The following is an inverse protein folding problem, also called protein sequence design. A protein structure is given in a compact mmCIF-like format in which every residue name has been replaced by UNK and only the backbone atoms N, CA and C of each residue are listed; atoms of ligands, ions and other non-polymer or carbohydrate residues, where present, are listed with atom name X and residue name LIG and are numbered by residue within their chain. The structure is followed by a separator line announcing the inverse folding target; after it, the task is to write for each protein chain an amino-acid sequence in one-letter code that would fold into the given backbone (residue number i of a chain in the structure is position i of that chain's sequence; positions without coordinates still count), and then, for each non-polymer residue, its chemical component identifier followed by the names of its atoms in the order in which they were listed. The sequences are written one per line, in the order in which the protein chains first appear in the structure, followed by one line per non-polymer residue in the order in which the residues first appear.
data_IF_754937360884
#
_entry.id   IF_754937360884
#
_cell.length_a   1.000
_cell.length_b   1.000
_cell.length_c   1.000
_cell.angle_alpha   90.00
_cell.angle_beta   90.00
_cell.angle_gamma   90.00
#
_symmetry.space_group_name_H-M   'P 1'
#
loop_
_entity.id
_entity.type
_entity.pdbx_description
1 polymer ?
#
# COMPACT_ATOMS: atom_id res chain seq x y z
N UNK A 1 -7.96 1.89 16.67
CA UNK A 1 -7.02 3.15 17.08
C UNK A 1 -7.38 4.46 15.76
N UNK A 2 -7.88 5.12 16.06
CA UNK A 2 -8.33 6.14 15.37
C UNK A 2 -7.03 7.02 15.40
N UNK A 3 -7.61 7.67 14.28
CA UNK A 3 -7.42 9.35 12.91
C UNK A 3 -6.73 10.05 14.23
N UNK A 4 -6.19 9.62 15.44
CA UNK A 4 -5.91 10.86 16.27
C UNK A 4 -4.19 11.08 16.31
N UNK A 5 -3.66 10.16 15.58
CA UNK A 5 -2.35 10.84 15.40
C UNK A 5 -1.90 11.53 14.01
N UNK A 6 -2.73 11.67 13.04
CA UNK A 6 -2.29 12.51 11.73
C UNK A 6 -2.63 14.02 12.27
N UNK A 7 -3.25 14.30 13.39
CA UNK A 7 -3.55 15.27 13.82
C UNK A 7 -3.41 16.10 15.05
N UNK A 8 -1.56 15.03 15.87
CA UNK A 8 -0.96 15.65 16.66
C UNK A 8 -0.21 17.23 16.55
N UNK A 9 -0.74 18.05 17.14
CA UNK A 9 0.00 19.51 16.96
C UNK A 9 0.76 19.93 17.88
N UNK A 10 0.71 18.53 18.69
CA UNK A 10 1.91 18.67 19.61
C UNK A 10 2.88 17.55 19.35
N UNK A 11 4.24 17.19 19.35
CA UNK A 11 5.17 16.18 19.46
C UNK A 11 6.12 16.20 20.81
N UNK A 12 5.99 15.65 21.34
CA UNK A 12 6.96 15.16 22.66
C UNK A 12 8.16 14.36 22.48
N UNK A 13 8.81 14.97 22.56
CA UNK A 13 10.16 14.96 22.72
C UNK A 13 11.67 15.08 24.00
N UNK A 14 12.41 14.19 23.88
CA UNK A 14 13.12 14.76 24.95
C UNK A 14 14.90 14.94 24.04
N UNK A 15 15.49 16.13 24.39
CA UNK A 15 16.71 16.66 24.00
C UNK A 15 17.77 15.58 24.45
N UNK A 16 18.66 15.46 23.60
CA UNK A 16 19.87 14.63 24.45
C UNK A 16 20.44 15.57 25.55
N UNK A 17 20.62 14.67 26.76
CA UNK A 17 20.97 15.14 28.62
C UNK A 17 19.87 15.55 29.29
N UNK A 18 18.83 15.69 28.39
CA UNK A 18 17.56 16.88 29.18
C UNK A 18 16.95 15.79 30.39
N UNK A 19 16.41 15.89 31.36
CA UNK A 19 15.75 15.18 32.46
C UNK A 19 13.91 15.13 31.94
N UNK A 20 13.51 15.90 31.23
CA UNK A 20 12.29 16.20 31.11
C UNK A 20 11.64 15.64 29.64
N UNK A 21 10.53 15.25 29.51
CA UNK A 21 9.84 15.37 28.05
C UNK A 21 9.28 16.31 27.93
N UNK A 22 9.54 17.25 26.53
CA UNK A 22 8.81 18.89 26.56
C UNK A 22 7.98 18.54 25.48
N UNK A 23 6.73 19.43 25.53
CA UNK A 23 5.98 19.24 24.49
C UNK A 23 5.93 20.87 22.94
N UNK A 24 6.34 20.12 22.18
CA UNK A 24 6.69 20.96 21.15
C UNK A 24 5.43 21.40 20.07
N UNK A 25 5.25 22.37 19.32
CA UNK A 25 4.39 22.27 18.22
C UNK A 25 4.58 21.24 17.00
N UNK A 26 4.32 21.23 16.35
CA UNK A 26 4.35 20.26 15.07
C UNK A 26 4.40 21.43 14.16
N UNK A 27 5.76 21.86 13.43
CA UNK A 27 5.55 23.03 12.80
C UNK A 27 6.23 22.26 11.09
N UNK A 28 6.72 21.21 11.33
CA UNK A 28 7.62 20.58 10.47
C UNK A 28 6.37 19.86 9.02
N UNK A 29 6.64 20.33 8.00
CA UNK A 29 5.96 19.34 6.54
C UNK A 29 6.98 18.91 5.63
N UNK A 30 7.07 17.74 5.73
CA UNK A 30 8.13 16.92 4.94
C UNK A 30 8.17 16.48 3.39
N UNK A 31 9.05 17.17 2.69
CA UNK A 31 9.10 16.67 1.39
C UNK A 31 9.86 15.81 0.68
N UNK A 32 9.84 14.59 0.11
CA UNK A 32 10.96 13.85 -0.57
C UNK A 32 10.88 13.70 -2.13
N UNK A 33 11.66 13.29 -2.51
CA UNK A 33 11.91 12.75 -4.37
C UNK A 33 12.37 11.37 -4.03
N UNK A 34 11.88 10.90 -4.89
CA UNK A 34 12.05 9.61 -5.21
C UNK A 34 12.51 9.00 -6.55
N UNK A 35 13.28 8.31 -7.14
CA UNK A 35 13.28 7.70 -8.34
C UNK A 35 12.51 6.28 -8.54
N UNK A 36 11.52 6.45 -9.30
CA UNK A 36 10.54 5.21 -9.53
C UNK A 36 9.42 5.19 -8.86
N UNK A 37 8.49 4.64 -8.93
CA UNK A 37 7.26 5.07 -8.82
C UNK A 37 6.60 3.68 -7.52
N UNK A 38 7.30 2.46 -6.88
CA UNK A 38 7.34 1.55 -6.02
C UNK A 38 8.46 1.84 -4.99
N UNK A 39 7.13 2.79 -3.97
CA UNK A 39 8.15 3.82 -3.32
C UNK A 39 7.18 3.41 -1.61
N UNK A 40 5.96 3.44 -1.80
CA UNK A 40 5.37 3.56 -0.86
C UNK A 40 5.06 1.83 -0.81
N UNK A 41 5.30 1.63 0.75
CA UNK A 41 5.78 -0.22 1.09
C UNK A 41 4.85 -0.84 2.06
N UNK A 42 4.27 0.65 3.01
CA UNK A 42 3.06 0.29 4.20
C UNK A 42 1.60 0.60 3.60
N UNK A 43 1.04 -0.47 3.53
CA UNK A 43 -0.55 -0.08 2.87
C UNK A 43 -1.41 0.38 3.98
N UNK A 44 -1.09 0.76 5.05
CA UNK A 44 -1.73 1.24 5.81
C UNK A 44 -1.62 2.44 6.59
N UNK A 45 -0.61 3.04 5.77
CA UNK A 45 0.42 4.30 6.07
C UNK A 45 0.17 5.38 4.93
N UNK A 46 0.15 4.61 3.40
CA UNK A 46 0.12 5.66 2.61
C UNK A 46 -1.00 6.61 2.31
N UNK A 47 -1.89 6.75 2.95
CA UNK A 47 -2.82 7.66 3.40
C UNK A 47 -2.11 9.21 4.00
N UNK A 48 -0.93 9.03 4.10
CA UNK A 48 -0.05 10.61 5.06
C UNK A 48 0.89 10.94 4.06
N UNK A 49 0.75 10.15 2.51
CA UNK A 49 1.55 10.60 1.89
C UNK A 49 0.67 11.16 0.26
N UNK A 50 1.07 12.13 -0.25
CA UNK A 50 0.80 12.92 -1.41
C UNK A 50 1.63 12.54 -2.22
N UNK A 51 1.76 11.42 -3.04
CA UNK A 51 2.62 10.77 -4.58
C UNK A 51 2.40 12.17 -5.60
N UNK A 52 3.29 12.66 -6.14
CA UNK A 52 3.12 13.34 -7.56
C UNK A 52 4.20 12.70 -8.61
N UNK A 53 3.65 12.51 -10.12
CA UNK A 53 4.64 12.41 -10.65
C UNK A 53 5.13 13.49 -11.45
N UNK A 54 6.90 13.68 -11.64
CA UNK A 54 7.14 14.76 -12.24
C UNK A 54 7.24 14.51 -13.10
N UNK A 55 6.24 14.74 -14.53
CA UNK A 55 6.52 14.57 -15.90
C UNK A 55 7.47 15.46 -16.85
N UNK A 56 7.71 16.61 -16.32
CA UNK A 56 9.11 17.96 -16.78
C UNK A 56 9.29 18.87 -15.77
N UNK A 57 9.99 19.50 -15.82
CA UNK A 57 10.56 20.71 -14.85
C UNK A 57 10.86 21.76 -15.93
N UNK A 58 10.53 22.90 -16.15
CA UNK A 58 10.22 24.18 -16.07
C UNK A 58 11.83 24.97 -15.48
N UNK A 59 13.06 24.78 -15.72
CA UNK A 59 13.66 25.22 -14.77
C UNK A 59 13.87 26.78 -14.36
N UNK A 60 13.48 27.52 -15.84
CA UNK A 60 13.41 28.94 -16.38
C UNK A 60 12.82 29.30 -15.80
N UNK A 61 11.10 28.97 -15.33
CA UNK A 61 9.80 29.22 -15.03
C UNK A 61 10.00 29.19 -13.45
N UNK A 62 10.65 28.20 -13.24
CA UNK A 62 10.80 27.50 -11.26
C UNK A 62 11.62 28.95 -10.94
N UNK A 63 12.97 28.87 -11.80
CA UNK A 63 13.55 30.67 -10.68
C UNK A 63 12.83 31.93 -11.09
N UNK A 64 11.93 31.87 -11.67
CA UNK A 64 10.91 32.89 -11.60
C UNK A 64 9.88 32.85 -10.82
N UNK A 65 9.88 32.14 -9.60
CA UNK A 65 8.93 32.45 -8.77
C UNK A 65 9.49 32.57 -7.34
N UNK A 66 8.60 33.86 -7.08
CA UNK A 66 8.86 34.62 -5.87
C UNK A 66 8.48 33.19 -4.47
N UNK A 67 9.55 32.82 -3.44
CA UNK A 67 8.81 31.90 -2.42
C UNK A 67 8.19 32.74 -1.27
N UNK A 68 8.44 34.25 -1.28
CA UNK A 68 7.38 35.07 -0.79
C UNK A 68 6.05 35.28 -1.12
N UNK A 69 6.02 34.61 -2.00
CA UNK A 69 4.34 35.18 -2.65
C UNK A 69 4.05 34.32 -2.93
N UNK A 70 4.44 32.91 -3.02
CA UNK A 70 3.50 31.77 -2.40
C UNK A 70 3.21 31.25 -1.49
N UNK A 71 3.71 32.11 -0.17
CA UNK A 71 3.86 32.01 1.02
C UNK A 71 2.70 33.25 1.78
N UNK A 72 2.57 34.08 1.08
CA UNK A 72 1.76 35.34 0.62
C UNK A 72 0.29 34.78 -0.01
N UNK A 73 0.17 33.82 -0.57
CA UNK A 73 -0.83 33.22 -1.75
C UNK A 73 -1.34 32.21 -0.45
N UNK A 74 -0.49 31.45 0.11
CA UNK A 74 -0.50 30.40 1.05
C UNK A 74 -2.04 30.84 1.87
N UNK A 75 -1.03 31.78 2.87
CA UNK A 75 -1.61 32.52 3.71
C UNK A 75 -3.40 33.61 3.87
N UNK A 76 -3.06 33.69 1.98
CA UNK A 76 -4.46 34.60 2.20
C UNK A 76 -5.89 33.68 2.39
N UNK A 77 -4.96 32.00 1.47
CA UNK A 77 -6.37 31.42 0.75
C UNK A 77 -6.40 30.82 2.40
N UNK A 78 -5.29 30.45 3.67
CA UNK A 78 -5.92 30.17 4.76
C UNK A 78 -7.15 31.26 5.15
N UNK A 79 -6.55 32.34 5.54
CA UNK A 79 -7.51 33.67 5.97
C UNK A 79 -8.28 33.43 5.48
N UNK A 80 -9.08 33.41 4.11
CA UNK A 80 -10.58 32.92 3.42
C UNK A 80 -11.07 31.86 3.76
N UNK A 81 -10.97 30.95 4.56
CA UNK A 81 -11.38 29.65 4.97
C UNK A 81 -11.27 28.55 4.15
N UNK A 82 -9.93 28.53 3.06
CA UNK A 82 -9.69 27.25 2.31
C UNK A 82 -9.58 26.14 3.18
N UNK A 83 -10.57 25.19 2.55
CA UNK A 83 -9.92 24.23 3.74
C UNK A 83 -9.14 23.45 3.22
N UNK A 84 -8.12 23.18 4.16
CA UNK A 84 -6.94 22.06 3.84
C UNK A 84 -6.11 20.51 4.60
N UNK A 85 -7.69 20.27 5.31
CA UNK A 85 -7.74 18.86 5.42
C UNK A 85 -8.69 18.44 4.35
N UNK A 86 -8.16 17.15 4.52
CA UNK A 86 -9.05 15.76 3.61
C UNK A 86 -10.01 15.33 4.06
N UNK A 87 -11.07 15.15 3.80
CA UNK A 87 -12.63 14.36 4.15
C UNK A 87 -12.12 13.38 3.94
N UNK A 88 -13.23 12.04 4.64
CA UNK A 88 -12.96 10.69 4.28
C UNK A 88 -13.49 10.23 2.66
N UNK A 89 -14.10 10.93 2.33
CA UNK A 89 -14.14 10.10 0.81
C UNK A 89 -12.98 10.86 -0.24
N UNK A 90 -12.21 12.19 0.09
CA UNK A 90 -11.35 12.20 -0.43
C UNK A 90 -10.03 11.48 -0.14
N UNK A 91 -10.07 11.29 1.11
CA UNK A 91 -8.76 10.83 1.67
C UNK A 91 -8.98 8.90 0.75
N UNK A 92 -10.20 8.38 0.58
CA UNK A 92 -10.08 7.69 -0.09
C UNK A 92 -10.26 7.34 -1.70
N UNK A 93 -10.06 8.62 -2.24
CA UNK A 93 -9.65 9.04 -3.45
C UNK A 93 -8.33 8.87 -3.73
N UNK A 94 -7.45 9.85 -2.51
CA UNK A 94 -6.51 9.55 -2.59
C UNK A 94 -5.47 8.23 -2.21
N UNK A 95 -6.02 7.55 -1.75
CA UNK A 95 -5.72 5.91 -1.64
C UNK A 95 -5.69 5.23 -2.82
N UNK A 96 -6.90 5.64 -3.58
CA UNK A 96 -6.97 4.86 -5.26
C UNK A 96 -5.53 5.33 -5.97
N UNK A 97 -5.65 6.64 -6.19
CA UNK A 97 -4.14 7.25 -6.58
C UNK A 97 -2.91 6.88 -6.10
N UNK A 98 -3.10 6.69 -4.92
CA UNK A 98 -1.45 6.07 -4.34
C UNK A 98 -1.27 4.43 -4.56
N UNK A 99 -2.48 4.04 -5.05
CA UNK A 99 -2.04 2.39 -5.10
C UNK A 99 -1.44 2.16 -6.30
N UNK A 100 -0.88 2.92 -7.02
CA UNK A 100 0.15 2.84 -8.40
C UNK A 100 1.59 3.20 -7.98
N UNK A 101 1.66 3.76 -6.53
CA UNK A 101 3.19 4.03 -5.94
C UNK A 101 3.72 2.72 -4.93
N UNK A 102 2.59 1.75 -4.59
CA UNK A 102 2.86 0.60 -4.08
C UNK A 102 4.17 -0.27 -4.32
N UNK A 103 5.01 -0.58 -3.93
CA UNK A 103 5.38 -2.01 -3.79
C UNK A 103 4.76 -2.55 -3.91
N UNK A 104 5.05 -3.69 -5.32
CA UNK A 104 4.92 -5.08 -5.49
C UNK A 104 5.40 -5.81 -4.96
N UNK A 105 5.01 -6.99 -4.09
CA UNK A 105 5.40 -7.86 -3.31
C UNK A 105 5.75 -9.00 -4.26
N UNK A 106 6.68 -9.98 -4.04
CA UNK A 106 6.94 -11.29 -4.76
C UNK A 106 5.87 -12.26 -4.41
N UNK A 107 4.60 -12.01 -3.19
CA UNK A 107 3.90 -12.57 -3.00
C UNK A 107 2.61 -12.47 -3.89
N UNK A 108 2.69 -10.77 -4.24
CA UNK A 108 1.49 -10.51 -5.29
C UNK A 108 1.56 -10.78 -6.99
N UNK A 109 2.71 -10.90 -6.86
CA UNK A 109 3.53 -10.69 -8.67
C UNK A 109 3.09 -12.65 -8.73
N UNK A 110 3.59 -13.31 -7.61
CA UNK A 110 3.83 -14.86 -7.64
C UNK A 110 1.81 -15.21 -7.85
N UNK A 111 1.09 -14.79 -6.83
CA UNK A 111 -0.02 -14.62 -6.77
C UNK A 111 -1.01 -14.72 -7.96
N UNK A 112 -0.83 -13.12 -8.96
CA UNK A 112 -1.45 -12.91 -9.80
C UNK A 112 -1.08 -13.81 -10.99
N UNK A 113 0.30 -14.56 -11.02
CA UNK A 113 0.85 -15.52 -11.77
C UNK A 113 0.15 -17.09 -11.87
N UNK A 114 0.21 -17.30 -10.92
CA UNK A 114 -0.30 -18.91 -10.34
C UNK A 114 -2.02 -18.62 -10.41
N UNK A 115 -2.59 -18.13 -10.03
CA UNK A 115 -4.21 -17.77 -9.72
C UNK A 115 -5.23 -16.72 -10.20
N UNK A 116 -5.89 -17.44 -10.47
CA UNK A 116 -6.95 -15.94 -11.13
C UNK A 116 -8.17 -16.25 -10.02
N UNK A 117 -9.16 -15.19 -9.90
CA UNK A 117 -10.61 -15.12 -9.62
C UNK A 117 -11.26 -15.45 -10.43
N UNK A 118 -11.93 -16.81 -9.57
CA UNK A 118 -13.02 -17.66 -10.13
C UNK A 118 -14.45 -16.75 -10.32
N UNK A 119 -14.86 -16.83 -11.53
CA UNK A 119 -16.24 -16.41 -11.75
C UNK A 119 -17.37 -16.76 -10.90
N UNK A 120 -18.43 -16.24 -10.81
CA UNK A 120 -19.24 -16.78 -9.44
C UNK A 120 -19.49 -18.67 -9.43
N UNK A 121 -20.06 -18.75 -10.59
CA UNK A 121 -20.11 -19.69 -11.08
C UNK A 121 -19.33 -20.86 -11.72
N UNK A 122 -17.69 -20.63 -11.17
CA UNK A 122 -17.08 -21.18 -11.68
C UNK A 122 -16.82 -22.77 -11.36
N UNK A 123 -17.06 -24.05 -12.23
CA UNK A 123 -16.91 -25.52 -11.89
C UNK A 123 -15.61 -25.75 -11.05
N UNK A 124 -14.72 -25.04 -11.78
CA UNK A 124 -13.18 -25.24 -11.06
C UNK A 124 -12.46 -24.52 -10.10
N UNK A 125 -13.49 -24.25 -8.74
CA UNK A 125 -12.62 -23.36 -7.92
C UNK A 125 -12.10 -24.03 -6.80
N UNK A 126 -10.94 -23.96 -6.19
CA UNK A 126 -10.64 -24.54 -4.67
C UNK A 126 -10.54 -23.38 -3.87
N UNK A 127 -11.01 -23.84 -2.40
CA UNK A 127 -11.32 -23.45 -1.56
C UNK A 127 -10.06 -23.57 -0.70
N UNK A 128 -8.71 -22.84 -0.55
CA UNK A 128 -7.28 -22.84 0.03
C UNK A 128 -7.25 -21.73 0.89
N UNK A 129 -6.66 -21.96 2.30
CA UNK A 129 -6.24 -20.87 3.05
C UNK A 129 -5.01 -19.86 2.47
N UNK A 130 -4.37 -18.78 3.29
CA UNK A 130 -3.46 -18.60 2.97
C UNK A 130 -2.24 -19.27 3.55
N UNK A 131 -2.25 -19.92 3.57
CA UNK A 131 -0.97 -20.87 4.32
C UNK A 131 -1.25 -22.25 3.10
N UNK A 132 -2.03 -22.68 2.82
CA UNK A 132 -2.10 -23.35 1.57
C UNK A 132 -1.80 -22.61 0.08
N UNK A 133 -1.89 -21.85 0.14
CA UNK A 133 -1.51 -20.65 -1.06
C UNK A 133 -0.04 -20.45 -1.44
N UNK A 134 0.30 -20.40 -0.08
CA UNK A 134 1.97 -19.63 -0.15
C UNK A 134 2.68 -20.93 0.05
N UNK A 135 2.22 -22.10 0.47
CA UNK A 135 2.99 -23.49 0.31
C UNK A 135 3.15 -23.87 -1.25
N UNK A 136 1.87 -24.06 -1.59
CA UNK A 136 2.00 -23.99 -3.10
C UNK A 136 2.40 -23.18 -3.89
N UNK A 137 2.58 -22.22 -3.48
CA UNK A 137 3.35 -20.88 -4.23
C UNK A 137 5.11 -21.34 -3.99
N UNK A 138 5.16 -21.42 -2.90
CA UNK A 138 6.58 -21.96 -2.12
C UNK A 138 7.35 -22.96 -3.51
N UNK A 139 6.38 -23.79 -3.64
CA UNK A 139 7.17 -24.82 -4.94
C UNK A 139 7.68 -24.34 -5.84
N UNK A 140 7.36 -23.07 -6.17
CA UNK A 140 7.80 -22.27 -7.25
C UNK A 140 9.18 -21.29 -7.58
N UNK A 141 9.72 -20.75 -6.18
CA UNK A 141 10.43 -20.09 -5.98
C UNK A 141 11.32 -20.42 -4.35
N UNK A 142 12.23 -19.95 -4.67
CA UNK A 142 13.99 -20.30 -4.01
C UNK A 142 13.82 -19.23 -2.03
N UNK A 143 12.85 -17.98 -2.82
CA UNK A 143 12.58 -16.81 -1.84
C UNK A 143 11.62 -17.07 -1.16
N UNK A 144 12.08 -16.83 0.63
CA UNK A 144 11.28 -17.13 1.62
C UNK A 144 9.84 -16.14 1.35
N UNK A 145 8.69 -16.96 1.39
CA UNK A 145 7.77 -16.18 1.00
C UNK A 145 6.68 -15.86 2.60
N UNK A 146 5.97 -14.27 2.71
CA UNK A 146 5.72 -13.68 4.09
C UNK A 146 3.84 -14.60 4.13
N UNK A 147 3.70 -15.10 5.56
CA UNK A 147 2.02 -15.03 5.38
C UNK A 147 1.62 -13.83 5.46
N UNK A 148 2.32 -12.86 6.37
CA UNK A 148 1.41 -11.24 6.30
C UNK A 148 1.37 -10.50 4.76
N UNK A 149 2.42 -10.60 3.99
CA UNK A 149 2.49 -10.31 2.82
C UNK A 149 1.23 -10.64 1.93
N UNK A 150 1.33 -11.94 1.78
CA UNK A 150 0.41 -12.84 1.23
C UNK A 150 -1.08 -12.93 1.43
N UNK A 151 -1.33 -12.31 3.16
CA UNK A 151 -2.69 -12.11 3.25
C UNK A 151 -3.25 -10.79 2.69
N UNK A 152 -2.39 -10.06 3.12
CA UNK A 152 -2.55 -8.45 2.02
C UNK A 152 -2.98 -8.51 0.75
N UNK A 153 -1.67 -9.43 -0.42
CA UNK A 153 -1.94 -9.45 -1.47
C UNK A 153 -3.06 -9.69 -1.80
N UNK A 154 -3.73 -11.08 -1.09
CA UNK A 154 -4.88 -11.65 -1.47
C UNK A 154 -6.10 -10.38 -0.98
N UNK A 155 -6.30 -9.39 -0.27
CA UNK A 155 -7.03 -8.29 -0.06
C UNK A 155 -7.08 -7.59 -1.10
N UNK A 156 -5.52 -6.99 -1.37
CA UNK A 156 -5.51 -5.85 -2.18
C UNK A 156 -6.23 -6.50 -4.09
N UNK A 157 -5.34 -7.48 -4.19
CA UNK A 157 -6.37 -8.08 -5.34
C UNK A 157 -7.82 -8.92 -5.47
N UNK A 158 -8.15 -8.80 -4.18
CA UNK A 158 -9.60 -8.90 -4.35
C UNK A 158 -10.06 -10.39 -4.84
N UNK A 159 -9.55 -11.25 -3.82
CA UNK A 159 -10.00 -12.80 -3.52
C UNK A 159 -10.57 -12.50 -3.13
N UNK A 160 -11.90 -13.08 -3.06
CA UNK A 160 -13.27 -13.42 -1.88
C UNK A 160 -12.88 -14.32 -0.92
N UNK A 161 -12.58 -13.66 0.43
CA UNK A 161 -12.54 -14.85 1.66
C UNK A 161 -13.53 -15.09 2.00
N UNK A 162 -14.22 -16.63 2.28
CA UNK A 162 -15.46 -17.27 2.60
C UNK A 162 -14.90 -18.17 4.02
N UNK A 163 -15.94 -18.13 4.92
CA UNK A 163 -15.65 -19.24 6.29
C UNK A 163 -16.28 -20.21 5.71
N UNK A 164 -15.78 -21.55 6.04
CA UNK A 164 -15.94 -22.61 5.75
C UNK A 164 -15.43 -23.85 6.77
N UNK A 165 -16.33 -24.70 7.30
CA UNK A 165 -16.41 -26.06 7.81
C UNK A 165 -15.61 -27.03 7.37
N UNK A 166 -14.68 -27.15 7.89
CA UNK A 166 -13.66 -28.91 7.30
C UNK A 166 -14.38 -29.83 8.15
N UNK A 167 -14.69 -30.51 7.79
CA UNK A 167 -14.68 -31.86 8.72
C UNK A 167 -15.19 -31.92 10.05
N UNK A 168 -16.59 -31.03 9.77
CA UNK A 168 -16.86 -31.00 12.10
C UNK A 168 -16.20 -29.90 12.58
N UNK A 169 -14.76 -30.01 12.30
CA UNK A 169 -14.45 -28.52 12.93
C UNK A 169 -14.60 -27.45 13.18
N UNK A 170 -13.63 -26.36 13.72
CA UNK A 170 -13.97 -24.79 14.01
C UNK A 170 -13.99 -24.39 12.61
N UNK A 171 -14.93 -23.24 12.34
CA UNK A 171 -15.05 -22.03 10.97
C UNK A 171 -13.78 -21.82 10.86
N UNK A 172 -13.07 -22.21 9.76
CA UNK A 172 -11.64 -21.50 8.86
C UNK A 172 -11.80 -20.75 7.81
N UNK A 173 -11.31 -19.90 7.65
CA UNK A 173 -11.16 -18.42 6.53
C UNK A 173 -10.17 -19.04 5.40
N UNK A 174 -11.26 -19.37 4.47
CA UNK A 174 -10.55 -19.49 2.63
C UNK A 174 -10.56 -18.43 1.90
N UNK A 175 -9.67 -18.30 0.96
CA UNK A 175 -9.97 -17.79 -0.37
C UNK A 175 -10.14 -18.90 -1.68
N UNK A 176 -11.30 -18.34 -1.44
CA UNK A 176 -11.50 -18.91 -3.26
C UNK A 176 -10.90 -18.37 -4.34
N UNK A 177 -10.09 -19.45 -5.30
CA UNK A 177 -9.33 -19.43 -5.67
C UNK A 177 -9.50 -20.60 -7.16
N UNK A 178 -9.13 -20.01 -8.44
CA UNK A 178 -8.96 -20.65 -9.78
C UNK A 178 -7.44 -21.00 -10.07
N UNK A 179 -6.90 -21.77 -10.09
CA UNK A 179 -5.23 -22.07 -10.38
C UNK A 179 -4.59 -22.33 -11.34
N UNK A 180 -4.21 -21.38 -11.92
CA UNK A 180 -3.96 -21.15 -14.14
C UNK A 180 -2.92 -22.75 -13.92
N UNK A 181 -3.24 -23.65 -14.69
CA UNK A 181 -2.37 -24.45 -15.23
C UNK A 181 -2.06 -24.77 -16.33
N UNK A 182 -0.62 -24.91 -17.38
CA UNK A 182 0.23 -25.56 -16.38
C UNK A 182 0.53 -23.73 -15.84
N UNK A 183 1.04 -23.67 -14.36
CA UNK A 183 1.46 -22.62 -13.55
C UNK A 183 2.83 -22.07 -14.38
N UNK A 184 2.77 -20.92 -15.24
CA UNK A 184 3.75 -20.14 -16.27
C UNK A 184 5.03 -19.97 -15.84
N UNK A 185 5.33 -20.78 -14.58
CA UNK A 185 6.86 -20.49 -13.53
C UNK A 185 7.42 -21.98 -14.57
N UNK A 186 6.85 -22.95 -14.51
CA UNK A 186 7.52 -24.23 -14.70
C UNK A 186 7.90 -24.01 -16.86
N UNK A 187 7.49 -23.21 -17.37
CA UNK A 187 7.99 -22.86 -18.28
C UNK A 187 9.12 -22.25 -18.60
N UNK A 188 9.75 -21.61 -17.79
CA UNK A 188 11.26 -20.63 -18.01
C UNK A 188 11.90 -21.97 -17.17
N UNK A 189 12.05 -22.71 -16.78
CA UNK A 189 13.31 -24.10 -15.90
C UNK A 189 13.36 -24.91 -17.45
N UNK A 190 13.19 -25.31 -18.72
CA UNK A 190 13.28 -26.00 -19.38
C UNK A 190 14.28 -25.17 -20.61
N UNK A 191 14.54 -24.19 -19.99
CA UNK A 191 15.74 -23.52 -21.38
C UNK A 191 17.32 -23.79 -20.97
N UNK A 192 17.46 -23.80 -19.77
CA UNK A 192 18.95 -24.00 -19.57
C UNK A 192 19.44 -25.45 -19.01
N UNK A 193 19.43 -26.79 -20.27
CA UNK A 193 20.01 -27.65 -19.98
C UNK A 193 20.40 -27.50 -21.37
#
# INVERSE_FOLDING_TARGET
RGLGDVYKRQVKYRMPYDKYVEEHPHLASFVASVNGNDFLTDPTGSRRFLPFEVLSIDIERAKAISMDAVYTEAKVLINSGFRYLFDDDEIVELYKESEEFQVQTAEMELLLRCFEKPAEDSPHCSYMTTTEILTYLGTYTHHPLSLKHMGEALKRTGFKKVSRRRDGGSPIYVYKVRKILPCPLLSSCSSLM
#
